data_IF_086904974036
#
_entry.id   IF_086904974036
#
_cell.length_a   1.000
_cell.length_b   1.000
_cell.length_c   1.000
_cell.angle_alpha   90.00
_cell.angle_beta   90.00
_cell.angle_gamma   90.00
#
_symmetry.space_group_name_H-M   'P 1'
#
loop_
_entity.id
_entity.type
_entity.pdbx_description
1 polymer ?
#
# COMPACT_ATOMS: atom_id res chain seq x y z
N UNK A 1 3.09 -53.07 8.93
CA UNK A 1 2.33 -52.61 7.25
C UNK A 1 2.61 -50.85 8.32
N UNK A 2 3.47 -49.99 7.07
CA UNK A 2 3.31 -48.94 6.77
C UNK A 2 2.38 -49.07 5.44
N UNK A 3 1.22 -48.42 5.87
CA UNK A 3 -0.29 -48.08 4.63
C UNK A 3 0.60 -47.08 3.79
N UNK A 4 1.36 -47.14 2.48
CA UNK A 4 1.71 -46.08 1.83
C UNK A 4 0.15 -45.00 1.93
N UNK A 5 0.46 -43.76 1.60
CA UNK A 5 -0.17 -42.69 1.57
C UNK A 5 -0.56 -42.85 -0.08
N UNK A 6 -1.67 -42.58 -0.67
CA UNK A 6 -2.04 -42.59 -1.92
C UNK A 6 -1.13 -41.45 -2.72
N UNK A 7 -0.98 -41.53 -3.81
CA UNK A 7 0.06 -40.07 -4.47
C UNK A 7 -1.64 -39.10 -4.91
N UNK A 8 -2.60 -39.79 -5.22
CA UNK A 8 -3.62 -38.30 -5.00
C UNK A 8 -3.71 -37.84 -3.81
N UNK A 9 -3.78 -38.36 -2.54
CA UNK A 9 -3.67 -37.69 -1.43
C UNK A 9 -2.41 -36.84 -1.16
N UNK A 10 -1.36 -37.33 -0.92
CA UNK A 10 -0.11 -36.22 -1.35
C UNK A 10 -0.42 -35.04 -2.00
N UNK A 11 -1.10 -35.07 -3.82
CA UNK A 11 -1.02 -34.11 -3.91
C UNK A 11 -2.48 -33.39 -3.84
N UNK A 12 -3.55 -33.63 -3.51
CA UNK A 12 -4.21 -32.72 -2.62
C UNK A 12 -3.87 -32.00 -1.65
N UNK A 13 -3.01 -32.65 -0.41
CA UNK A 13 -2.60 -31.99 0.52
C UNK A 13 -1.49 -30.83 0.12
N UNK A 14 -0.33 -31.21 -0.65
CA UNK A 14 0.59 -30.30 -1.28
C UNK A 14 -0.40 -29.15 -2.27
N UNK A 15 -1.52 -29.24 -2.71
CA UNK A 15 -1.97 -28.10 -3.26
C UNK A 15 -3.19 -27.25 -2.07
N UNK A 16 -3.75 -27.83 -1.03
CA UNK A 16 -3.92 -27.48 0.42
C UNK A 16 -3.09 -26.55 0.65
N UNK A 17 -1.98 -26.71 1.04
CA UNK A 17 -0.53 -26.41 1.65
C UNK A 17 -0.63 -24.82 0.85
N UNK A 18 -0.38 -25.16 -0.47
CA UNK A 18 0.04 -24.27 -1.40
C UNK A 18 -1.08 -23.12 -1.37
N UNK A 19 -2.00 -23.37 -1.85
CA UNK A 19 -3.50 -22.64 -1.26
C UNK A 19 -3.41 -21.61 -0.31
N UNK A 20 -3.29 -22.42 1.18
CA UNK A 20 -2.98 -21.76 2.29
C UNK A 20 -1.82 -20.61 2.46
N UNK A 21 -0.74 -21.09 1.90
CA UNK A 21 0.34 -19.98 1.69
C UNK A 21 -0.32 -18.73 0.90
N UNK A 22 -0.71 -18.64 -0.34
CA UNK A 22 -1.22 -17.85 -1.28
C UNK A 22 -2.27 -17.08 -0.18
N UNK A 23 -3.31 -17.61 0.22
CA UNK A 23 -4.03 -16.73 1.48
C UNK A 23 -3.40 -16.24 2.23
N UNK A 24 -2.43 -16.84 2.78
CA UNK A 24 -1.47 -15.88 3.89
C UNK A 24 -0.55 -15.02 3.57
N UNK A 25 -0.26 -15.01 2.12
CA UNK A 25 0.76 -13.91 1.89
C UNK A 25 0.01 -13.16 1.55
N UNK A 26 -1.55 -13.17 0.61
CA UNK A 26 -2.31 -12.13 0.41
C UNK A 26 -2.58 -11.15 1.00
N UNK A 27 -3.80 -11.94 2.51
CA UNK A 27 -3.57 -11.48 4.09
C UNK A 27 -2.62 -10.73 4.31
N UNK A 28 -1.30 -11.15 4.18
CA UNK A 28 -0.08 -10.20 4.61
C UNK A 28 0.00 -9.50 4.00
N UNK A 29 -0.22 -9.06 2.60
CA UNK A 29 0.00 -7.96 1.93
C UNK A 29 -0.80 -7.04 2.15
N UNK A 30 -2.47 -7.05 2.51
CA UNK A 30 -3.21 -6.19 2.63
C UNK A 30 -3.21 -5.36 4.16
N UNK A 31 -2.92 -6.62 5.00
CA UNK A 31 -3.09 -6.22 6.22
C UNK A 31 -1.42 -5.36 6.57
N UNK A 32 -0.73 -5.64 5.79
CA UNK A 32 1.09 -5.02 5.95
C UNK A 32 0.56 -3.37 5.71
N UNK A 33 0.24 -3.57 4.47
CA UNK A 33 -0.13 -2.15 4.01
C UNK A 33 -0.73 -1.29 4.71
N UNK A 34 -1.68 -2.00 5.56
CA UNK A 34 -2.85 -1.06 6.15
C UNK A 34 -1.97 -0.72 7.95
N UNK A 35 -1.26 -1.35 7.95
CA UNK A 35 -0.49 -1.23 9.30
C UNK A 35 0.56 -0.51 9.15
N UNK A 36 1.37 -0.43 8.28
CA UNK A 36 2.39 0.58 8.02
C UNK A 36 1.83 1.84 7.98
N UNK A 37 0.81 2.16 6.76
CA UNK A 37 0.21 3.44 6.87
C UNK A 37 -0.36 4.15 8.17
N UNK A 38 -1.03 3.52 9.07
CA UNK A 38 -1.30 3.85 10.22
C UNK A 38 -0.48 3.99 10.93
N UNK A 39 0.72 3.35 10.70
CA UNK A 39 1.99 3.78 12.01
C UNK A 39 2.48 4.85 11.27
N UNK A 40 2.51 5.25 10.20
CA UNK A 40 3.37 6.18 9.59
C UNK A 40 2.54 7.59 9.36
N UNK A 41 1.33 7.65 9.65
CA UNK A 41 0.45 8.11 9.13
C UNK A 41 0.58 9.59 10.65
N UNK A 42 1.48 9.54 11.61
CA UNK A 42 1.80 10.97 12.33
C UNK A 42 3.06 11.48 12.25
N UNK A 43 3.77 10.45 11.24
CA UNK A 43 4.80 11.28 10.87
C UNK A 43 4.76 12.30 9.29
N UNK A 44 3.48 11.64 8.92
CA UNK A 44 3.67 11.87 7.17
C UNK A 44 3.40 13.10 6.80
N UNK A 45 4.29 13.83 5.54
CA UNK A 45 4.67 14.78 4.66
C UNK A 45 5.06 15.64 5.55
N UNK A 46 6.39 15.55 6.26
CA UNK A 46 7.16 16.26 7.37
C UNK A 46 8.49 16.22 6.22
N UNK A 47 8.65 16.82 5.98
CA UNK A 47 9.67 17.36 4.75
C UNK A 47 10.93 18.07 5.40
N UNK A 48 10.64 18.99 6.48
CA UNK A 48 11.22 20.22 7.01
C UNK A 48 12.41 18.54 7.96
N UNK A 49 13.70 17.99 7.08
CA UNK A 49 14.13 17.47 8.19
C UNK A 49 15.15 17.43 9.02
N UNK A 50 15.52 18.82 9.99
CA UNK A 50 15.58 19.23 10.59
C UNK A 50 14.95 19.34 12.05
N UNK A 51 13.84 19.53 11.20
CA UNK A 51 12.38 19.40 12.38
C UNK A 51 12.24 17.89 12.56
N UNK A 52 12.26 17.04 11.42
CA UNK A 52 12.33 15.91 11.22
C UNK A 52 13.36 14.58 12.34
N UNK A 53 14.49 15.15 12.45
CA UNK A 53 16.01 14.81 13.26
C UNK A 53 15.41 15.42 14.57
N UNK A 54 15.73 16.04 15.23
CA UNK A 54 14.59 17.00 16.14
C UNK A 54 13.78 15.60 16.97
N UNK A 55 12.85 15.28 16.13
CA UNK A 55 11.50 14.28 16.72
C UNK A 55 12.31 12.80 16.68
N UNK A 56 13.30 12.36 15.82
CA UNK A 56 13.90 11.41 16.03
C UNK A 56 14.94 11.23 17.18
N UNK A 57 15.59 12.37 17.50
CA UNK A 57 16.51 12.27 18.26
C UNK A 57 15.67 11.96 19.93
N UNK A 58 14.67 12.43 20.07
CA UNK A 58 13.52 11.61 21.21
C UNK A 58 12.24 10.80 21.45
N UNK A 59 12.55 10.08 20.21
CA UNK A 59 11.46 9.41 19.86
C UNK A 59 11.99 8.09 18.27
N UNK A 60 13.28 7.12 19.13
CA UNK A 60 13.79 7.32 17.56
C UNK A 60 12.88 5.91 17.02
N UNK A 61 11.91 5.21 17.71
CA UNK A 61 10.70 4.60 17.20
C UNK A 61 9.54 5.57 17.24
N UNK A 62 9.36 6.19 15.77
CA UNK A 62 8.28 6.68 15.62
C UNK A 62 7.11 6.48 15.33
N UNK A 63 7.33 4.84 15.28
CA UNK A 63 5.47 4.28 14.46
C UNK A 63 4.38 5.08 15.74
N UNK A 64 3.25 5.08 14.99
CA UNK A 64 2.20 5.52 15.93
C UNK A 64 2.38 6.58 17.29
N UNK A 65 3.01 7.45 17.19
CA UNK A 65 3.74 8.71 17.54
C UNK A 65 2.10 9.63 18.09
N UNK A 66 2.04 9.61 19.56
CA UNK A 66 0.83 10.11 20.07
C UNK A 66 0.38 11.79 19.95
N UNK A 67 1.46 12.14 19.48
CA UNK A 67 1.48 13.72 18.84
C UNK A 67 1.48 13.47 17.50
N UNK A 68 0.72 13.89 16.77
CA UNK A 68 1.46 13.76 15.03
C UNK A 68 1.85 15.31 14.92
N UNK A 69 3.32 15.18 13.84
CA UNK A 69 4.07 16.10 13.45
C UNK A 69 3.40 16.70 12.23
N UNK A 70 2.76 15.75 11.49
CA UNK A 70 2.08 16.09 10.42
C UNK A 70 1.66 17.74 9.88
N UNK A 71 2.00 18.05 9.06
CA UNK A 71 1.51 19.58 8.46
C UNK A 71 0.34 19.90 8.29
N UNK A 72 -0.20 19.22 8.08
CA UNK A 72 -1.39 19.24 6.66
C UNK A 72 -2.64 18.53 7.52
N UNK A 73 -2.98 17.81 8.21
CA UNK A 73 -3.62 16.72 8.63
C UNK A 73 -3.71 16.60 10.48
N UNK A 74 -5.09 16.53 10.92
CA UNK A 74 -4.65 15.80 12.27
C UNK A 74 -6.11 14.47 12.41
N UNK A 75 -5.07 13.43 12.64
CA UNK A 75 -6.12 11.93 12.61
C UNK A 75 -5.73 11.38 13.87
N UNK A 76 -6.61 10.84 14.47
CA UNK A 76 -6.08 9.91 15.74
C UNK A 76 -5.36 9.21 15.09
N UNK A 77 -4.02 8.47 16.19
CA UNK A 77 -3.19 7.54 15.76
C UNK A 77 -3.70 6.39 15.89
N UNK A 78 -3.45 5.58 14.82
CA UNK A 78 -3.82 4.44 14.54
C UNK A 78 -4.96 4.64 13.40
N UNK A 79 -5.34 5.90 13.24
CA UNK A 79 -5.92 5.57 12.40
C UNK A 79 -5.24 5.86 10.92
N UNK A 80 -6.07 5.19 9.28
CA UNK A 80 -5.16 5.30 8.05
C UNK A 80 -4.64 7.11 8.06
N UNK A 81 -4.12 6.91 6.63
CA UNK A 81 -3.97 8.28 5.98
C UNK A 81 -4.98 8.27 4.75
N UNK A 82 -5.11 9.59 3.58
CA UNK A 82 -5.39 8.88 2.57
C UNK A 82 -5.47 7.72 1.53
N UNK A 83 -4.14 7.36 1.68
CA UNK A 83 -3.80 6.30 0.88
C UNK A 83 -4.10 5.02 1.68
N UNK A 84 -4.60 4.99 2.87
CA UNK A 84 -5.20 3.33 3.71
C UNK A 84 -6.67 3.83 3.46
N UNK A 85 -7.01 4.74 3.71
CA UNK A 85 -8.29 5.43 3.31
C UNK A 85 -9.27 4.78 1.51
N UNK A 86 -7.92 4.81 0.56
CA UNK A 86 -8.76 4.44 -0.73
C UNK A 86 -8.81 2.98 -0.50
N UNK A 87 -7.34 2.43 -0.30
CA UNK A 87 -7.05 1.16 -0.19
C UNK A 87 -8.00 0.09 0.56
N UNK A 88 -8.22 0.86 1.80
CA UNK A 88 -9.80 0.10 2.73
C UNK A 88 -11.40 0.03 1.57
N UNK A 89 -11.40 1.32 1.39
CA UNK A 89 -12.71 1.15 0.30
C UNK A 89 -12.83 0.02 -0.90
N UNK A 90 -11.47 0.20 -1.54
CA UNK A 90 -11.42 -0.82 -2.45
C UNK A 90 -11.63 -2.25 -1.83
N UNK A 91 -10.76 -2.40 -0.78
CA UNK A 91 -10.96 -3.80 -0.48
C UNK A 91 -12.34 -4.02 0.21
N UNK A 92 -12.61 -3.18 0.30
CA UNK A 92 -14.61 -3.40 1.51
C UNK A 92 -15.50 -3.56 0.27
N UNK A 93 -15.37 -3.02 -1.03
CA UNK A 93 -15.94 -3.00 -2.09
C UNK A 93 -15.58 -4.74 -2.81
N UNK A 94 -14.38 -4.79 -3.48
CA UNK A 94 -14.17 -6.41 -3.38
C UNK A 94 -14.51 -7.07 -2.95
N UNK A 95 -14.78 -7.12 -1.32
CA UNK A 95 -15.54 -8.10 -0.41
C UNK A 95 -16.64 -8.27 -0.48
N UNK A 96 -17.47 -7.21 -0.54
CA UNK A 96 -18.75 -7.25 -0.45
C UNK A 96 -19.50 -7.82 -2.19
N UNK A 97 -18.59 -7.13 -2.79
CA UNK A 97 -19.50 -7.34 -4.28
C UNK A 97 -18.88 -8.51 -5.09
N UNK A 98 -17.78 -9.45 -4.23
CA UNK A 98 -17.21 -10.11 -4.85
C UNK A 98 -16.40 -10.17 -6.10
N UNK A 99 -15.86 -9.07 -6.50
CA UNK A 99 -15.49 -8.83 -7.27
C UNK A 99 -14.78 -7.29 -7.73
N UNK A 100 -13.93 -6.50 -8.84
CA UNK A 100 -14.47 -5.35 -9.06
C UNK A 100 -15.21 -4.68 -9.70
N UNK A 101 -16.36 -3.74 -9.11
CA UNK A 101 -17.50 -3.32 -9.99
C UNK A 101 -17.48 -2.07 -9.66
N UNK A 102 -16.98 -0.88 -10.75
CA UNK A 102 -16.14 0.37 -11.25
C UNK A 102 -17.52 1.57 -10.45
N UNK A 103 -18.44 1.01 -11.15
CA UNK A 103 -19.97 1.93 -10.18
C UNK A 103 -19.89 1.97 -9.02
N UNK A 104 -19.91 0.87 -7.90
CA UNK A 104 -19.96 0.34 -6.84
C UNK A 104 -18.57 1.26 -6.11
N UNK A 105 -17.33 0.80 -6.72
CA UNK A 105 -16.49 1.51 -5.93
C UNK A 105 -16.08 3.07 -6.12
N UNK A 106 -16.60 3.53 -7.52
CA UNK A 106 -16.91 5.47 -7.47
C UNK A 106 -17.95 5.77 -6.13
N UNK A 107 -19.71 5.01 -6.52
CA UNK A 107 -19.91 5.78 -5.66
C UNK A 107 -19.38 5.51 -4.25
N UNK A 108 -18.47 3.99 -3.61
CA UNK A 108 -17.95 4.57 -2.20
C UNK A 108 -17.13 5.29 -2.25
N UNK A 109 -16.03 5.68 -3.01
CA UNK A 109 -15.23 6.75 -3.33
C UNK A 109 -15.89 8.13 -2.96
N UNK A 110 -17.10 8.34 -3.57
CA UNK A 110 -16.92 9.59 -3.45
C UNK A 110 -18.36 9.88 -2.14
N UNK A 111 -18.80 8.65 -1.45
CA UNK A 111 -19.42 9.04 -0.33
C UNK A 111 -18.55 9.14 0.27
N UNK A 112 -16.98 8.58 0.89
CA UNK A 112 -15.88 8.53 1.62
C UNK A 112 -15.15 9.51 1.19
N UNK A 113 -14.70 10.29 0.29
CA UNK A 113 -14.18 11.56 0.02
C UNK A 113 -14.65 12.70 -0.33
N UNK A 114 -16.00 12.47 -0.75
CA UNK A 114 -16.83 13.84 -1.38
C UNK A 114 -17.73 14.62 -0.61
N UNK A 115 -18.67 15.49 -0.71
CA UNK A 115 -19.03 16.62 0.04
C UNK A 115 -19.40 16.24 1.77
N UNK A 116 -19.24 16.58 2.29
CA UNK A 116 -19.88 16.44 3.54
C UNK A 116 -19.23 15.27 4.74
N UNK A 117 -17.81 14.44 3.93
CA UNK A 117 -17.16 13.99 4.67
C UNK A 117 -16.46 14.78 5.54
N UNK A 118 -15.25 13.88 6.07
CA UNK A 118 -14.13 13.97 6.78
C UNK A 118 -12.77 14.92 6.18
N UNK A 119 -12.67 14.58 4.77
CA UNK A 119 -11.99 15.03 3.64
C UNK A 119 -12.67 16.29 3.20
N UNK A 120 -13.89 16.86 3.44
CA UNK A 120 -15.02 17.88 2.71
C UNK A 120 -15.19 18.83 4.15
N UNK A 121 -13.74 19.58 4.77
CA UNK A 121 -13.60 20.10 5.91
C UNK A 121 -13.59 21.37 5.68
N UNK A 122 -13.57 22.56 6.14
CA UNK A 122 -13.88 24.16 5.90
C UNK A 122 -12.21 24.12 6.35
N UNK A 123 -11.49 23.49 6.94
CA UNK A 123 -10.00 23.47 7.21
C UNK A 123 -8.98 23.03 6.18
N UNK A 124 -9.78 22.20 4.88
CA UNK A 124 -8.42 22.42 3.94
C UNK A 124 -9.40 22.82 2.67
N UNK A 125 -11.00 23.46 2.99
CA UNK A 125 -11.46 24.21 1.46
C UNK A 125 -9.95 25.29 0.83
N UNK A 126 -9.29 26.00 1.70
CA UNK A 126 -8.67 27.16 1.17
C UNK A 126 -7.41 26.17 0.02
N UNK A 127 -7.27 24.95 0.71
CA UNK A 127 -6.14 24.18 -0.35
C UNK A 127 -6.91 23.44 -1.49
N UNK A 128 -8.25 23.06 -1.26
CA UNK A 128 -9.07 22.31 -1.90
C UNK A 128 -8.96 22.90 -3.51
N UNK A 129 -8.84 22.30 -4.74
CA UNK A 129 -9.07 22.57 -5.72
C UNK A 129 -10.02 21.52 -6.17
N UNK A 130 -11.58 22.57 -6.96
CA UNK A 130 -12.57 22.23 -6.71
C UNK A 130 -12.44 20.93 -8.35
N UNK A 131 -11.72 20.47 -8.71
CA UNK A 131 -11.27 19.76 -10.18
C UNK A 131 -10.12 18.87 -9.82
N UNK A 132 -10.20 17.23 -10.69
CA UNK A 132 -9.47 16.86 -11.12
C UNK A 132 -8.41 16.95 -11.97
N UNK A 133 -6.86 16.56 -11.14
CA UNK A 133 -5.62 16.46 -12.32
C UNK A 133 -6.30 15.86 -13.70
N UNK A 134 -5.77 16.69 -14.57
CA UNK A 134 -5.89 15.73 -15.85
C UNK A 134 -4.50 15.06 -16.05
N UNK A 135 -3.20 15.23 -15.50
CA UNK A 135 -1.99 14.20 -14.96
C UNK A 135 -1.50 13.73 -14.13
N UNK A 136 -2.42 13.29 -13.25
CA UNK A 136 -2.01 12.57 -11.69
C UNK A 136 -1.33 11.45 -12.25
N UNK A 137 0.18 12.09 -11.65
CA UNK A 137 0.89 10.83 -11.31
C UNK A 137 1.46 10.50 -9.55
N UNK A 138 0.62 10.70 -8.79
CA UNK A 138 0.77 10.97 -7.50
C UNK A 138 0.69 9.34 -7.36
N UNK A 139 1.70 9.02 -6.01
CA UNK A 139 1.81 7.14 -5.62
C UNK A 139 0.50 7.06 -5.12
N UNK A 140 -0.84 7.42 -4.98
CA UNK A 140 -1.66 6.81 -4.41
C UNK A 140 -2.46 5.75 -5.39
N UNK A 141 -1.82 6.06 -6.67
CA UNK A 141 -2.82 4.66 -8.16
C UNK A 141 -1.80 3.44 -7.67
N UNK A 142 -0.61 3.57 -6.81
CA UNK A 142 0.21 2.60 -6.10
C UNK A 142 0.13 2.05 -5.19
N UNK A 143 -0.17 3.04 -3.79
CA UNK A 143 -0.07 2.89 -2.44
C UNK A 143 -1.51 1.99 -2.15
N UNK A 144 -2.58 1.91 -2.96
CA UNK A 144 -3.91 1.13 -2.72
C UNK A 144 -4.24 0.05 -3.61
N UNK A 145 -3.15 -0.64 -3.62
CA UNK A 145 -2.71 -1.76 -4.55
C UNK A 145 -3.08 -3.24 -4.56
N UNK A 146 -2.99 -3.04 -2.71
CA UNK A 146 -2.76 -4.27 -2.54
C UNK A 146 -4.21 -5.46 -2.66
N UNK A 147 -5.85 -4.90 -2.23
CA UNK A 147 -6.47 -5.59 -2.21
C UNK A 147 -6.63 -5.87 -3.93
N UNK A 148 -6.71 -5.18 -4.70
CA UNK A 148 -7.17 -5.81 -6.13
C UNK A 148 -6.38 -6.42 -6.50
N UNK A 149 -4.68 -6.51 -6.38
CA UNK A 149 -3.59 -7.27 -6.92
C UNK A 149 -4.11 -8.94 -6.11
N UNK A 150 -4.19 -8.65 -4.98
CA UNK A 150 -4.64 -9.98 -4.25
C UNK A 150 -6.01 -10.67 -4.83
N UNK A 151 -7.02 -9.86 -4.73
CA UNK A 151 -8.35 -10.80 -5.48
C UNK A 151 -8.15 -10.86 -6.86
N UNK A 152 -7.15 -10.48 -7.36
CA UNK A 152 -6.94 -11.52 -8.93
C UNK A 152 -5.67 -12.22 -9.03
N UNK A 153 -4.95 -12.03 -8.11
CA UNK A 153 -3.27 -12.64 -8.42
C UNK A 153 -3.57 -14.09 -8.88
N UNK A 154 -2.84 -13.89 -10.35
CA UNK A 154 -2.88 -15.15 -10.82
C UNK A 154 -3.63 -15.30 -12.00
N UNK A 155 -5.07 -14.66 -12.01
CA UNK A 155 -5.81 -14.18 -13.06
C UNK A 155 -5.55 -13.62 -14.19
N UNK A 156 -5.12 -14.35 -15.34
CA UNK A 156 -5.37 -13.32 -16.92
C UNK A 156 -5.85 -12.33 -16.84
N UNK A 157 -6.94 -11.73 -16.07
CA UNK A 157 -7.45 -10.22 -16.33
C UNK A 157 -7.14 -9.24 -14.96
N UNK A 158 -5.65 -9.89 -14.12
CA UNK A 158 -5.30 -8.99 -12.97
C UNK A 158 -4.86 -7.66 -13.56
N UNK A 159 -4.46 -6.98 -14.16
CA UNK A 159 -3.70 -6.54 -14.32
C UNK A 159 -5.08 -5.19 -15.42
N UNK A 160 -5.75 -5.62 -16.35
CA UNK A 160 -7.12 -4.98 -16.74
C UNK A 160 -7.57 -4.67 -15.36
N UNK A 161 -8.11 -5.65 -14.31
CA UNK A 161 -8.44 -5.00 -13.19
C UNK A 161 -7.84 -3.82 -12.45
N UNK A 162 -6.86 -3.59 -12.16
CA UNK A 162 -5.67 -2.75 -11.23
C UNK A 162 -5.95 -1.39 -12.27
N UNK A 163 -5.69 -1.61 -13.36
CA UNK A 163 -5.93 -0.31 -14.55
C UNK A 163 -7.71 0.20 -14.26
N UNK A 164 -8.59 -0.39 -14.24
CA UNK A 164 -9.96 -0.04 -13.80
C UNK A 164 -10.03 0.25 -12.42
N UNK A 165 -8.95 -0.19 -11.74
CA UNK A 165 -9.30 0.12 -9.91
C UNK A 165 -8.69 1.79 -9.77
N UNK A 166 -7.54 1.78 -10.56
CA UNK A 166 -6.68 3.15 -10.42
C UNK A 166 -7.64 4.20 -11.26
N UNK A 167 -8.15 4.26 -12.20
CA UNK A 167 -8.85 4.99 -13.25
C UNK A 167 -9.89 5.15 -12.27
N UNK A 168 -10.46 4.86 -11.34
CA UNK A 168 -11.33 5.76 -10.43
C UNK A 168 -10.97 6.85 -10.01
N UNK A 169 -9.57 6.87 -9.77
CA UNK A 169 -9.35 8.24 -8.56
C UNK A 169 -8.14 8.92 -9.49
N UNK A 170 -7.40 8.40 -10.58
CA UNK A 170 -6.21 8.65 -11.61
C UNK A 170 -6.41 8.73 -12.95
N UNK A 171 -6.55 9.93 -13.64
CA UNK A 171 -6.58 9.95 -15.08
C UNK A 171 -5.16 10.31 -15.44
N UNK A 172 -4.11 8.97 -15.32
CA UNK A 172 -2.50 9.10 -16.12
C UNK A 172 -2.25 7.41 -16.75
N UNK A 173 -2.12 7.39 -17.86
CA UNK A 173 -1.62 5.98 -18.50
C UNK A 173 0.14 5.55 -17.99
N UNK A 174 0.97 6.80 -17.47
CA UNK A 174 2.68 6.48 -17.36
C UNK A 174 2.39 5.05 -17.02
N UNK A 175 1.90 4.45 -15.71
CA UNK A 175 2.15 3.49 -15.34
C UNK A 175 1.63 2.38 -16.38
N UNK A 176 0.75 2.55 -16.84
CA UNK A 176 0.08 1.71 -18.16
C UNK A 176 0.92 1.17 -19.67
N UNK A 177 1.16 2.41 -19.69
CA UNK A 177 2.12 3.02 -21.01
C UNK A 177 3.56 2.44 -20.86
N UNK A 178 3.86 1.95 -19.82
CA UNK A 178 5.32 1.24 -19.56
C UNK A 178 4.95 -0.16 -19.82
N UNK A 179 3.81 -0.31 -19.46
CA UNK A 179 3.49 -1.94 -19.72
C UNK A 179 3.00 -2.31 -21.01
N UNK A 180 2.18 -1.45 -21.51
CA UNK A 180 1.45 -1.49 -22.83
C UNK A 180 2.70 -1.52 -24.14
N UNK A 181 3.70 -0.54 -24.04
CA UNK A 181 5.01 -0.20 -24.97
C UNK A 181 5.96 -1.63 -24.29
N UNK A 182 5.81 -1.58 -23.52
CA UNK A 182 7.30 -2.60 -23.35
C UNK A 182 6.41 -4.19 -22.96
N UNK A 183 5.04 -4.81 -22.59
CA UNK A 183 4.74 -5.72 -22.27
C UNK A 183 5.54 -5.87 -20.61
N UNK A 184 5.22 -7.19 -20.18
CA UNK A 184 5.89 -7.00 -18.80
C UNK A 184 7.19 -7.16 -19.09
N UNK A 185 7.52 -6.61 -18.96
CA UNK A 185 9.17 -6.20 -18.88
C UNK A 185 10.23 -6.73 -17.58
N UNK A 186 10.46 -7.75 -17.68
CA UNK A 186 11.66 -8.20 -16.52
C UNK A 186 12.65 -7.61 -16.13
N UNK A 187 13.11 -6.37 -17.24
CA UNK A 187 13.96 -5.22 -17.31
C UNK A 187 13.34 -3.79 -16.50
N UNK A 188 12.13 -4.12 -16.69
CA UNK A 188 11.66 -2.43 -15.88
C UNK A 188 12.18 -3.04 -14.42
N UNK A 189 12.11 -3.92 -13.48
CA UNK A 189 12.89 -4.24 -11.99
C UNK A 189 14.20 -3.76 -12.34
N UNK A 190 14.95 -3.68 -13.39
CA UNK A 190 16.42 -3.75 -13.18
C UNK A 190 16.89 -2.22 -13.81
N UNK A 191 15.87 -1.76 -14.69
CA UNK A 191 15.55 0.14 -14.75
C UNK A 191 15.76 0.75 -13.17
N UNK A 192 14.69 0.30 -12.59
CA UNK A 192 14.13 0.82 -11.20
C UNK A 192 15.68 0.26 -10.63
N UNK A 193 16.19 -0.79 -10.36
CA UNK A 193 17.57 -1.26 -9.98
C UNK A 193 18.76 -0.34 -10.21
N UNK A 194 18.73 -0.07 -11.32
CA UNK A 194 20.12 0.79 -11.70
C UNK A 194 19.25 2.05 -11.44
N UNK A 195 18.73 2.77 -11.29
CA UNK A 195 18.24 3.89 -10.48
C UNK A 195 18.54 4.17 -9.08
N UNK A 196 18.19 2.76 -8.59
CA UNK A 196 18.32 2.52 -7.30
C UNK A 196 19.56 2.34 -6.90
N UNK A 197 20.72 1.84 -7.51
CA UNK A 197 22.31 1.81 -7.61
C UNK A 197 23.20 2.61 -7.73
N UNK A 198 22.63 4.18 -8.34
CA UNK A 198 23.34 5.48 -8.24
C UNK A 198 23.58 5.37 -6.97
N UNK A 199 24.76 5.70 -7.17
CA UNK A 199 26.33 6.32 -5.84
C UNK A 199 25.82 7.66 -5.60
N UNK A 200 24.78 8.51 -6.65
CA UNK A 200 24.93 9.99 -6.57
C UNK A 200 23.59 10.44 -6.36
N UNK A 201 22.64 9.03 -5.87
CA UNK A 201 20.90 9.29 -5.65
C UNK A 201 20.67 10.28 -4.93
N UNK A 202 19.70 11.78 -5.28
CA UNK A 202 19.51 12.61 -4.31
C UNK A 202 18.45 12.06 -3.10
N UNK A 203 18.19 12.52 -2.25
CA UNK A 203 17.38 12.39 -1.17
C UNK A 203 15.95 11.76 -1.55
N UNK A 204 15.46 10.44 -0.73
CA UNK A 204 13.99 9.89 -1.46
C UNK A 204 12.69 10.84 -1.23
N UNK A 205 13.00 11.74 -0.47
CA UNK A 205 11.70 13.16 -0.88
C UNK A 205 11.80 14.12 -1.73
N UNK A 206 13.58 14.11 -2.09
CA UNK A 206 13.15 15.22 -3.30
C UNK A 206 12.76 14.09 -4.71
N UNK A 207 12.48 12.94 -4.35
CA UNK A 207 12.03 12.36 -5.59
C UNK A 207 10.08 12.22 -5.30
N UNK A 208 9.95 12.52 -4.36
CA UNK A 208 8.19 12.64 -3.85
C UNK A 208 7.60 13.76 -4.87
N UNK A 209 8.68 15.03 -5.15
CA UNK A 209 8.08 15.63 -6.04
C UNK A 209 8.59 15.47 -7.54
N UNK A 210 9.41 14.62 -7.83
CA UNK A 210 9.75 14.13 -9.45
C UNK A 210 9.06 13.29 -10.16
N UNK A 211 8.76 14.17 -11.66
CA UNK A 211 7.40 13.49 -12.58
C UNK A 211 8.46 13.51 -13.44
N UNK A 212 8.55 11.92 -13.99
CA UNK A 212 8.48 11.24 -15.39
C UNK A 212 8.90 9.57 -14.55
N UNK A 213 8.64 9.31 -15.74
CA UNK A 213 8.23 7.29 -16.06
C UNK A 213 7.80 6.84 -14.87
N UNK A 214 7.89 7.04 -13.73
CA UNK A 214 7.73 6.05 -11.93
C UNK A 214 7.55 7.30 -11.49
N UNK A 215 6.31 7.33 -10.58
CA UNK A 215 6.42 8.13 -9.52
C UNK A 215 7.69 8.13 -8.57
N UNK A 216 8.39 8.68 -8.29
CA UNK A 216 9.63 9.28 -7.32
C UNK A 216 9.71 8.55 -6.12
N UNK A 217 8.25 8.71 -5.13
CA UNK A 217 8.16 7.49 -4.30
C UNK A 217 7.67 6.89 -4.28
N UNK A 218 7.75 5.72 -5.52
CA UNK A 218 7.31 4.30 -5.61
C UNK A 218 8.51 3.80 -6.38
N UNK A 219 9.77 3.99 -6.53
CA UNK A 219 11.09 4.31 -6.41
C UNK A 219 11.76 3.96 -4.97
N UNK A 220 11.45 5.18 -4.18
CA UNK A 220 12.25 4.94 -2.86
C UNK A 220 10.95 3.63 -2.21
N UNK A 221 10.10 3.57 -2.44
CA UNK A 221 9.69 2.69 -2.31
C UNK A 221 10.22 1.14 -2.13
N UNK A 222 10.28 0.67 -3.81
CA UNK A 222 10.99 -0.34 -4.03
C UNK A 222 12.76 -0.41 -3.43
N UNK A 223 13.21 0.38 -3.32
CA UNK A 223 14.40 0.35 -2.79
C UNK A 223 14.04 -0.01 -0.90
N UNK A 224 13.16 0.45 -0.35
CA UNK A 224 12.95 -0.59 1.00
C UNK A 224 12.50 -1.59 0.63
N UNK A 225 11.67 -2.34 0.16
CA UNK A 225 11.34 -3.75 0.13
C UNK A 225 12.83 -4.47 -0.49
N UNK A 226 13.60 -3.93 -1.38
CA UNK A 226 14.94 -4.55 -1.71
C UNK A 226 16.21 -4.88 -0.68
N UNK A 227 15.91 -3.95 0.40
CA UNK A 227 17.31 -3.36 1.13
C UNK A 227 16.70 -3.99 2.61
N UNK A 228 15.00 -3.97 2.52
CA UNK A 228 14.64 -4.28 3.75
C UNK A 228 14.98 -5.73 4.77
N UNK A 229 15.63 -5.88 5.81
CA UNK A 229 15.57 -7.43 6.92
C UNK A 229 14.21 -7.74 6.97
N UNK A 230 13.60 -6.56 8.11
CA UNK A 230 12.98 -6.93 8.97
C UNK A 230 11.55 -5.92 8.62
N UNK A 231 10.27 -5.91 8.64
CA UNK A 231 9.11 -5.26 8.52
C UNK A 231 9.41 -4.00 9.60
N UNK A 232 9.31 -4.06 10.47
CA UNK A 232 9.38 -2.81 11.65
C UNK A 232 10.50 -1.51 10.64
N UNK A 233 11.73 -2.01 10.99
CA UNK A 233 12.83 -1.83 10.34
C UNK A 233 12.89 -0.83 9.18
N UNK A 234 11.70 -1.42 8.50
CA UNK A 234 12.00 -1.12 6.44
C UNK A 234 10.95 0.27 6.94
N UNK A 235 9.79 -0.03 7.84
CA UNK A 235 8.88 1.21 7.95
C UNK A 235 9.69 2.09 8.71
N UNK A 236 10.27 1.86 9.86
CA UNK A 236 10.94 2.71 10.38
C UNK A 236 11.76 3.68 9.79
N UNK A 237 12.49 2.98 8.76
CA UNK A 237 13.54 3.80 8.07
C UNK A 237 13.14 4.51 6.66
N UNK A 238 11.76 4.09 6.35
CA UNK A 238 10.91 4.99 5.41
C UNK A 238 10.24 6.18 6.21
N UNK A 239 10.18 6.00 7.53
CA UNK A 239 9.55 7.00 8.34
C UNK A 239 11.07 8.53 8.86
N UNK A 240 12.24 7.46 8.95
CA UNK A 240 13.71 8.33 9.03
C UNK A 240 13.65 9.75 7.78
N UNK A 241 13.28 8.93 6.42
CA UNK A 241 13.63 10.07 5.48
C UNK A 241 12.87 10.93 4.83
N UNK A 242 11.47 11.07 6.01
CA UNK A 242 10.77 12.53 5.93
C UNK A 242 9.74 12.12 4.58
N UNK A 243 9.15 13.33 4.00
CA UNK A 243 8.02 12.95 2.98
C UNK A 243 6.62 12.24 3.04
N UNK A 244 6.34 12.31 2.05
CA UNK A 244 5.68 10.99 1.41
C UNK A 244 5.61 9.19 2.48
N UNK A 245 5.72 9.75 3.52
CA UNK A 245 6.29 8.48 4.05
C UNK A 245 4.52 7.43 4.37
N UNK A 246 3.28 7.63 4.23
CA UNK A 246 2.15 7.08 3.84
C UNK A 246 2.31 5.81 2.90
N UNK A 247 2.47 6.60 2.01
CA UNK A 247 2.42 5.67 0.56
C UNK A 247 3.28 4.95 0.21
N UNK A 248 4.56 5.24 0.45
CA UNK A 248 6.15 4.45 0.78
C UNK A 248 5.55 4.05 1.73
N UNK A 249 5.24 3.74 2.86
CA UNK A 249 5.00 2.61 3.95
C UNK A 249 3.88 1.59 3.59
N UNK A 250 2.78 2.29 3.29
CA UNK A 250 2.01 1.46 2.29
C UNK A 250 2.43 0.20 1.48
N UNK A 251 3.08 0.59 0.37
CA UNK A 251 3.48 0.00 -0.58
C UNK A 251 4.58 -1.19 -0.57
N UNK A 252 5.79 -0.52 0.80
CA UNK A 252 6.80 -1.80 1.40
C UNK A 252 6.11 -2.38 2.63
N UNK A 253 5.19 -2.15 3.01
CA UNK A 253 3.94 -2.90 3.80
C UNK A 253 3.75 -3.80 3.08
N UNK A 254 3.03 -3.80 2.21
CA UNK A 254 2.50 -4.41 1.51
C UNK A 254 3.20 -5.61 0.72
N UNK A 255 4.56 -5.47 0.14
CA UNK A 255 5.61 -6.43 0.15
C UNK A 255 5.98 -7.26 0.92
N UNK A 256 6.07 -6.55 2.16
CA UNK A 256 6.94 -7.20 3.15
C UNK A 256 6.06 -8.21 3.60
N UNK A 257 4.77 -7.64 3.69
CA UNK A 257 3.48 -8.54 4.70
C UNK A 257 3.41 -9.69 3.78
N UNK A 258 3.50 -9.56 2.14
CA UNK A 258 3.25 -10.48 1.11
C UNK A 258 4.51 -12.12 1.67
N UNK A 259 5.47 -11.17 1.94
CA UNK A 259 7.31 -12.21 2.01
C UNK A 259 6.76 -13.12 3.16
N UNK A 260 6.27 -12.17 4.62
CA UNK A 260 6.49 -12.76 6.02
C UNK A 260 4.86 -13.30 6.56
N UNK A 261 4.04 -13.11 5.39
CA UNK A 261 2.53 -13.45 6.28
C UNK A 261 1.71 -12.59 7.10
N UNK A 262 0.97 -12.95 7.57
CA UNK A 262 0.21 -12.36 8.72
C UNK A 262 0.94 -12.45 9.62
N UNK A 263 1.04 -13.57 10.06
CA UNK A 263 1.97 -13.26 11.49
C UNK A 263 3.43 -12.71 11.63
N UNK A 264 4.03 -12.28 10.41
CA UNK A 264 5.30 -11.91 10.37
C UNK A 264 4.82 -10.31 10.75
N UNK A 265 3.81 -9.79 10.54
CA UNK A 265 3.13 -8.79 11.22
C UNK A 265 3.54 -8.32 12.64
N UNK A 266 3.39 -7.18 13.11
CA UNK A 266 3.76 -6.86 14.52
C UNK A 266 2.62 -7.22 15.09
N UNK A 267 2.37 -7.89 15.86
CA UNK A 267 0.85 -7.85 16.88
C UNK A 267 0.44 -6.77 17.34
N UNK A 268 1.48 -5.92 18.52
CA UNK A 268 1.65 -4.23 18.74
C UNK A 268 0.97 -3.44 17.84
N UNK A 269 1.45 -4.19 16.61
CA UNK A 269 1.63 -2.66 15.60
C UNK A 269 0.03 -3.04 15.23
N UNK A 270 -0.28 -4.20 14.91
CA UNK A 270 -2.10 -5.01 14.89
C UNK A 270 -2.95 -3.76 15.60
N UNK A 271 -2.55 -4.53 16.66
CA UNK A 271 -2.94 -3.72 17.96
C UNK A 271 -3.83 -2.30 17.86
N UNK A 272 -2.69 -1.42 17.63
CA UNK A 272 -2.67 0.03 17.59
C UNK A 272 -3.40 0.50 16.45
N UNK A 273 -3.57 -0.20 15.17
CA UNK A 273 -4.25 -0.44 14.19
C UNK A 273 -5.99 0.07 14.08
N UNK A 274 -6.52 0.96 14.22
CA UNK A 274 -7.83 0.99 14.82
C UNK A 274 -8.69 0.15 13.89
N UNK A 275 -8.60 0.17 12.42
CA UNK A 275 -9.72 -0.95 11.57
C UNK A 275 -9.09 -1.99 11.40
N UNK A 276 -8.04 -2.70 12.17
CA UNK A 276 -7.08 -3.99 11.82
C UNK A 276 -8.13 -5.01 11.76
N UNK A 277 -9.43 -5.35 12.41
CA UNK A 277 -10.20 -5.97 12.34
C UNK A 277 -11.21 -6.09 11.18
N UNK A 278 -11.82 -5.02 10.25
CA UNK A 278 -12.36 -4.78 9.36
C UNK A 278 -11.66 -5.17 8.40
N UNK A 279 -10.59 -4.58 8.14
CA UNK A 279 -9.26 -4.81 7.16
C UNK A 279 -8.79 -6.30 6.91
N UNK A 280 -8.91 -7.09 8.69
CA UNK A 280 -8.50 -8.45 8.71
C UNK A 280 -10.06 -9.10 8.17
N UNK A 281 -10.85 -8.76 8.40
CA UNK A 281 -12.22 -9.61 7.63
C UNK A 281 -12.36 -9.67 6.33
N UNK A 282 -12.13 -8.49 5.73
CA UNK A 282 -12.17 -8.09 4.39
C UNK A 282 -11.29 -8.82 3.47
N UNK A 283 -9.99 -9.28 4.35
CA UNK A 283 -8.72 -9.65 3.28
C UNK A 283 -9.23 -10.52 3.52
N UNK A 284 -9.50 -11.16 4.76
CA UNK A 284 -10.18 -13.08 4.85
C UNK A 284 -10.84 -13.53 3.63
N UNK A 285 -11.71 -12.56 3.69
CA UNK A 285 -13.16 -12.43 2.33
C UNK A 285 -12.84 -12.66 0.91
N UNK A 286 -11.83 -11.72 0.98
CA UNK A 286 -11.31 -11.47 -0.74
C UNK A 286 -10.47 -13.49 -0.73
N UNK A 287 -9.95 -13.53 0.27
CA UNK A 287 -8.57 -14.57 -0.39
C UNK A 287 -9.64 -15.93 -0.46
N UNK A 288 -10.53 -16.17 0.08
CA UNK A 288 -11.40 -17.27 0.29
C UNK A 288 -11.49 -18.27 -1.10
N UNK A 289 -11.41 -18.25 -1.99
CA UNK A 289 -11.32 -18.28 -3.48
C UNK A 289 -9.55 -18.38 -3.79
N UNK A 290 -8.74 -18.23 -3.00
CA UNK A 290 -7.36 -18.85 -3.37
C UNK A 290 -7.35 -20.11 -2.45
N UNK A 291 -8.03 -20.56 -1.82
CA UNK A 291 -8.20 -22.12 -0.55
C UNK A 291 -8.52 -23.01 -1.61
#
# INVERSE_FOLDING_TARGET
>A
MLEMIPCDIILQFERQEMAAALADRAIGAIVGSAVADAAAQPLHWVYDLQKLQAILAQEPNPEFRSESANPFYRRLTGQQSCYGDQAYILLESLSECGGLYVDDLKQRTLKFFGPGSEYDTPINDPYRDRGGCENDCQIDGIAKLAPVVAFYAGKPDMLEKVDKAVRVTQNNDAFLEHFILNGPDPKALDAVLDQLSDKNRRLPQDMDNSVIGLPGAFQAALHGVLTARQYEQAIRDTMSCGGCTCSRGSFIGACLGAQIGLEGIPSTWKSKTLRYNSVLEHAKNITRHLK
#
